data_IF_122321973594
#
_entry.id   IF_122321973594
#
_cell.length_a   1.000
_cell.length_b   1.000
_cell.length_c   1.000
_cell.angle_alpha   90.00
_cell.angle_beta   90.00
_cell.angle_gamma   90.00
#
_symmetry.space_group_name_H-M   'P 1'
#
loop_
_entity.id
_entity.type
_entity.pdbx_description
1 polymer ?
#
# COMPACT_ATOMS: atom_id res chain seq x y z
N UNK A 1 11.42 -0.60 -13.90
CA UNK A 1 10.34 0.35 -14.14
C UNK A 1 10.45 1.53 -12.80
N UNK A 2 9.24 2.42 -13.23
CA UNK A 2 10.13 3.41 -12.45
C UNK A 2 9.31 3.49 -10.92
N UNK A 3 8.20 2.48 -10.70
CA UNK A 3 7.69 2.22 -9.65
C UNK A 3 8.44 1.42 -8.69
N UNK A 4 9.16 0.44 -9.45
CA UNK A 4 10.03 -0.76 -8.94
C UNK A 4 11.07 0.33 -7.98
N UNK A 5 11.76 1.01 -9.47
CA UNK A 5 12.69 2.11 -8.72
C UNK A 5 12.61 2.75 -7.65
N UNK A 6 11.18 3.87 -7.46
CA UNK A 6 10.57 4.10 -6.46
C UNK A 6 10.40 3.72 -5.21
N UNK A 7 9.68 2.61 -4.85
CA UNK A 7 9.78 1.79 -4.26
C UNK A 7 11.30 1.48 -3.36
N UNK A 8 11.91 1.05 -4.46
CA UNK A 8 13.46 0.20 -4.01
C UNK A 8 14.33 1.57 -3.34
N UNK A 9 13.51 3.06 -3.86
CA UNK A 9 14.31 4.08 -2.85
C UNK A 9 14.11 4.48 -2.02
N UNK A 10 12.83 4.19 -1.39
CA UNK A 10 11.44 4.60 -0.18
C UNK A 10 12.51 3.66 0.48
N UNK A 11 12.55 2.20 0.62
CA UNK A 11 13.29 1.04 0.68
C UNK A 11 14.74 1.38 1.52
N UNK A 12 15.43 1.90 0.60
CA UNK A 12 16.67 1.81 0.86
C UNK A 12 17.10 3.31 2.05
N UNK A 13 16.11 4.12 2.31
CA UNK A 13 15.95 5.02 2.99
C UNK A 13 15.63 4.72 4.22
N UNK A 14 15.71 3.10 4.64
CA UNK A 14 15.08 2.79 5.31
C UNK A 14 13.39 2.57 6.27
N UNK A 15 12.64 3.47 5.22
CA UNK A 15 11.20 3.68 5.62
C UNK A 15 10.06 2.44 5.25
N UNK A 16 9.23 2.87 5.78
CA UNK A 16 7.97 1.61 5.88
C UNK A 16 7.35 1.74 4.40
N UNK A 17 6.68 0.56 3.81
CA UNK A 17 5.34 0.64 3.19
C UNK A 17 4.46 -0.13 3.58
N UNK A 18 3.08 0.17 3.55
CA UNK A 18 2.01 -1.27 3.60
C UNK A 18 1.71 -0.84 2.55
N UNK A 19 0.95 -2.22 2.03
CA UNK A 19 -0.33 -2.25 1.00
C UNK A 19 -1.53 -1.10 1.51
N UNK A 20 -1.72 -0.94 0.86
CA UNK A 20 -3.51 0.20 1.07
C UNK A 20 -4.91 -0.76 0.31
N UNK A 21 -5.64 -1.47 0.96
CA UNK A 21 -6.84 -2.34 0.34
C UNK A 21 -6.04 -3.30 -0.44
N UNK A 22 -6.43 -4.34 0.27
CA UNK A 22 -6.59 -5.85 -0.74
C UNK A 22 -7.22 -6.23 -1.81
N UNK A 23 -7.16 -5.26 -2.98
CA UNK A 23 -8.28 -5.86 -4.03
C UNK A 23 -8.05 -6.55 -5.41
N UNK A 24 -8.81 -7.57 -5.87
CA UNK A 24 -8.34 -7.81 -7.22
C UNK A 24 -7.34 -7.43 -7.74
N UNK A 25 -7.55 -6.16 -8.43
CA UNK A 25 -7.12 -5.60 -9.44
C UNK A 25 -5.49 -5.18 -8.51
N UNK A 26 -5.65 -5.02 -7.39
CA UNK A 26 -4.18 -4.07 -6.83
C UNK A 26 -3.51 -5.92 -6.82
N UNK A 27 -4.05 -6.81 -6.32
CA UNK A 27 -2.91 -7.92 -6.46
C UNK A 27 -2.35 -8.27 -7.81
N UNK A 28 -3.25 -8.09 -8.70
CA UNK A 28 -2.89 -8.11 -10.48
C UNK A 28 -1.79 -7.52 -10.48
N UNK A 29 -1.34 -6.09 -9.96
CA UNK A 29 -0.63 -5.04 -9.61
C UNK A 29 0.51 -5.72 -9.47
N UNK A 30 0.62 -6.24 -8.08
CA UNK A 30 1.53 -6.17 -7.08
C UNK A 30 2.37 -7.21 -7.85
N UNK A 31 1.78 -8.15 -8.54
CA UNK A 31 2.12 -9.48 -9.56
C UNK A 31 3.23 -8.92 -10.59
N UNK A 32 2.36 -8.00 -11.26
CA UNK A 32 2.80 -7.18 -12.39
C UNK A 32 4.44 -7.16 -12.18
N UNK A 33 4.12 -6.00 -11.18
CA UNK A 33 5.30 -5.12 -11.16
C UNK A 33 6.36 -5.77 -10.34
N UNK A 34 5.79 -7.52 -9.43
CA UNK A 34 6.87 -8.24 -8.67
C UNK A 34 7.13 -7.44 -7.05
N UNK A 35 5.92 -6.96 -6.81
CA UNK A 35 5.75 -6.61 -5.47
C UNK A 35 5.72 -7.46 -4.76
N UNK A 36 6.37 -7.93 -3.32
CA UNK A 36 6.73 -8.58 -2.56
C UNK A 36 6.85 -8.36 -1.22
N UNK A 37 6.92 -9.40 0.38
CA UNK A 37 7.34 -9.30 1.08
C UNK A 37 8.36 -8.18 1.66
N UNK A 38 9.41 -8.31 0.62
CA UNK A 38 10.70 -7.17 0.81
C UNK A 38 10.46 -5.92 0.60
N UNK A 39 9.06 -5.14 -0.14
CA UNK A 39 8.69 -4.10 -0.57
C UNK A 39 8.01 -4.08 0.80
N UNK A 40 6.36 -4.02 0.96
CA UNK A 40 5.49 -4.62 1.53
C UNK A 40 5.61 -5.35 2.75
N UNK A 41 5.47 -4.47 4.23
CA UNK A 41 5.09 -5.39 5.34
C UNK A 41 3.88 -6.27 5.20
N UNK A 42 3.15 -5.02 5.22
CA UNK A 42 1.51 -5.66 5.11
C UNK A 42 0.88 -5.31 4.18
N UNK A 43 -0.70 -5.48 4.10
CA UNK A 43 -1.58 -4.77 3.73
C UNK A 43 -2.49 -4.73 4.07
N UNK A 44 -3.00 -3.53 4.36
CA UNK A 44 -3.96 -2.70 5.43
C UNK A 44 -5.67 -3.07 4.69
N UNK A 45 -6.20 -3.60 5.29
CA UNK A 45 -7.57 -3.58 4.72
C UNK A 45 -8.57 -3.57 5.80
N UNK A 46 -9.96 -2.61 5.14
CA UNK A 46 -11.08 -2.20 6.26
C UNK A 46 -11.90 -3.72 6.02
N UNK A 47 -11.51 -4.74 5.80
CA UNK A 47 -12.85 -5.84 5.53
C UNK A 47 -12.00 -7.03 6.26
N UNK A 48 -12.76 -7.04 7.47
CA UNK A 48 -12.32 -7.67 8.88
C UNK A 48 -12.40 -9.41 8.32
N UNK A 49 -13.19 -10.05 7.61
CA UNK A 49 -12.90 -11.45 7.00
C UNK A 49 -11.74 -11.28 6.27
N UNK A 50 -11.16 -10.29 5.60
CA UNK A 50 -9.45 -10.38 4.98
C UNK A 50 -8.81 -10.66 6.37
N UNK A 51 -8.74 -10.14 7.44
CA UNK A 51 -7.96 -9.70 8.02
C UNK A 51 -7.09 -11.64 8.31
N UNK A 52 -5.60 -11.37 8.59
CA UNK A 52 -5.23 -12.46 9.13
C UNK A 52 -4.91 -13.40 7.59
N UNK A 53 -5.41 -13.42 6.51
CA UNK A 53 -5.31 -14.07 5.13
C UNK A 53 -4.12 -13.20 4.26
N UNK A 54 -3.61 -14.22 3.10
CA UNK A 54 -2.56 -13.77 2.35
C UNK A 54 -2.82 -13.67 0.80
N UNK A 55 -2.24 -12.66 0.14
CA UNK A 55 -2.48 -12.34 -0.94
C UNK A 55 -1.96 -13.59 -2.18
N UNK A 56 -2.79 -13.64 -2.87
CA UNK A 56 -2.54 -14.88 -3.51
C UNK A 56 -1.11 -14.88 -4.59
N UNK A 57 -0.35 -15.74 -4.85
CA UNK A 57 0.65 -15.71 -5.42
C UNK A 57 1.85 -14.94 -4.38
N UNK A 58 1.70 -13.90 -4.20
CA UNK A 58 2.62 -12.59 -3.93
C UNK A 58 2.60 -12.86 -1.87
N UNK A 59 1.97 -13.84 -1.83
CA UNK A 59 1.66 -14.16 0.03
C UNK A 59 2.02 -12.77 0.89
N UNK A 60 1.20 -11.66 0.38
CA UNK A 60 1.94 -11.05 1.42
C UNK A 60 0.49 -10.98 2.40
N UNK A 61 0.82 -10.78 3.74
CA UNK A 61 -0.28 -10.54 5.08
C UNK A 61 -1.24 -9.69 4.85
N UNK A 62 -2.41 -9.86 5.29
CA UNK A 62 -3.39 -8.45 4.90
C UNK A 62 -3.61 -8.69 6.68
N UNK A 63 -3.45 -7.38 6.67
CA UNK A 63 -4.03 -6.86 8.45
C UNK A 63 -5.32 -5.78 8.34
N UNK A 64 -5.75 -6.07 9.77
CA UNK A 64 -6.36 -4.58 9.79
C UNK A 64 -6.26 -3.34 9.31
N UNK A 65 -6.72 -2.39 9.16
CA UNK A 65 -6.41 -0.86 9.08
C UNK A 65 -5.63 -0.40 10.35
N UNK A 66 -6.39 -0.68 11.43
CA UNK A 66 -6.63 -0.05 12.51
C UNK A 66 -4.68 -0.82 12.86
N UNK A 67 -4.61 -2.19 12.69
CA UNK A 67 -3.31 -2.80 13.54
C UNK A 67 -2.14 -1.77 12.23
N UNK A 68 -2.61 -1.22 11.20
CA UNK A 68 -1.64 -0.56 9.98
C UNK A 68 -1.19 0.56 10.84
N UNK A 69 -2.26 1.42 10.61
CA UNK A 69 -2.40 2.55 11.95
C UNK A 69 -1.53 2.91 12.64
N UNK A 70 -1.37 1.60 13.41
CA UNK A 70 -0.63 1.94 15.04
C UNK A 70 0.66 1.50 14.40
N UNK A 71 1.03 0.82 13.73
CA UNK A 71 2.49 0.91 13.21
C UNK A 71 2.86 2.23 12.58
N UNK A 72 2.01 2.68 11.95
CA UNK A 72 2.45 4.41 11.26
C UNK A 72 3.15 4.20 10.38
N UNK A 73 2.66 3.45 8.94
CA UNK A 73 4.00 3.59 7.69
C UNK A 73 4.43 4.83 7.28
N UNK A 74 5.28 4.63 6.90
CA UNK A 74 5.72 5.72 6.59
C UNK A 74 5.23 6.39 4.96
N UNK A 75 4.71 5.12 4.03
CA UNK A 75 3.99 5.42 3.06
C UNK A 75 3.12 3.79 2.85
N UNK A 76 2.12 4.37 1.87
CA UNK A 76 1.07 3.80 1.41
C UNK A 76 1.00 3.58 0.51
N UNK A 77 1.43 2.14 0.11
CA UNK A 77 1.20 2.08 -1.67
C UNK A 77 -0.78 1.93 -1.76
N UNK A 78 -1.10 2.49 -2.23
CA UNK A 78 -2.64 2.28 -2.62
C UNK A 78 -2.96 1.38 -3.91
N UNK A 79 -3.61 0.35 -3.54
CA UNK A 79 -4.13 -0.40 -4.87
C UNK A 79 -5.46 -0.34 -5.29
N UNK A 80 -6.67 0.07 -4.91
CA UNK A 80 -7.50 0.32 -5.21
C UNK A 80 -6.97 2.01 -6.10
N UNK A 81 -6.34 2.07 -6.89
CA UNK A 81 -6.11 3.50 -7.28
C UNK A 81 -6.79 4.74 -8.10
N UNK A 82 -7.32 3.47 -8.31
CA UNK A 82 -8.81 4.17 -9.63
C UNK A 82 -9.71 5.34 -8.69
N UNK A 83 -9.61 4.60 -7.03
CA UNK A 83 -10.61 5.97 -5.76
C UNK A 83 -9.85 6.71 -5.57
N UNK A 84 -8.47 7.33 -6.49
CA UNK A 84 -7.79 8.17 -5.80
C UNK A 84 -8.46 9.51 -5.47
N UNK A 85 -9.35 10.23 -5.74
CA UNK A 85 -10.10 11.69 -5.18
C UNK A 85 -10.71 11.30 -3.63
N UNK A 86 -11.45 10.17 -4.01
CA UNK A 86 -12.03 9.53 -2.35
C UNK A 86 -11.14 9.03 -1.28
N UNK A 87 -10.25 8.36 -1.97
CA UNK A 87 -9.02 8.30 -1.04
C UNK A 87 -8.44 9.11 0.27
N UNK A 88 -8.02 9.90 -1.00
CA UNK A 88 -7.67 11.37 -0.61
C UNK A 88 -8.32 11.91 0.41
N UNK A 89 -9.39 12.42 0.24
CA UNK A 89 -10.43 12.71 0.81
C UNK A 89 -10.67 11.66 2.27
N UNK A 90 -10.74 10.80 2.42
CA UNK A 90 -10.55 9.72 3.48
C UNK A 90 -9.57 9.63 4.59
N UNK A 91 -8.13 9.72 3.49
CA UNK A 91 -6.84 9.88 4.59
C UNK A 91 -6.38 11.00 5.06
N UNK A 92 -7.24 12.00 5.00
CA UNK A 92 -6.43 13.30 5.19
C UNK A 92 -6.03 13.23 6.53
N UNK A 93 -6.29 12.66 7.61
CA UNK A 93 -5.74 12.87 8.92
C UNK A 93 -4.30 12.38 8.99
N UNK A 94 -4.27 11.21 8.10
CA UNK A 94 -2.95 10.31 8.38
C UNK A 94 -1.65 11.08 7.29
N UNK A 95 -2.54 11.65 6.22
CA UNK A 95 -1.62 12.88 5.45
C UNK A 95 -0.98 13.82 6.08
N UNK A 96 -1.84 14.46 6.93
CA UNK A 96 -1.73 15.59 7.96
C UNK A 96 -0.37 15.12 8.75
N UNK A 97 -0.06 13.71 9.25
CA UNK A 97 0.61 13.13 10.65
C UNK A 97 1.82 12.53 9.29
N UNK A 98 1.53 13.04 8.38
CA UNK A 98 3.39 13.13 7.45
C UNK A 98 3.46 11.37 6.53
N UNK A 99 2.27 10.63 6.61
CA UNK A 99 1.93 9.48 5.88
C UNK A 99 1.63 10.06 4.68
N UNK A 100 2.43 9.46 3.84
CA UNK A 100 2.43 9.41 2.11
C UNK A 100 1.76 8.58 1.26
N UNK A 101 0.81 8.88 0.50
CA UNK A 101 -0.32 7.95 -0.23
C UNK A 101 0.48 7.66 -1.51
N UNK A 102 1.25 6.74 -2.08
CA UNK A 102 1.38 6.19 -3.36
C UNK A 102 0.74 5.70 -4.48
N UNK A 103 0.00 6.29 -5.32
CA UNK A 103 -0.54 5.82 -6.51
C UNK A 103 0.12 5.90 -7.58
N UNK A 104 0.03 4.19 -8.03
CA UNK A 104 1.04 3.61 -8.92
C UNK A 104 0.51 4.49 -10.18
N UNK A 105 -0.56 4.29 -10.46
CA UNK A 105 -1.05 4.45 -11.92
C UNK A 105 -2.20 5.63 -11.76
N UNK A 106 -2.69 6.27 -13.27
CA UNK A 106 -1.99 5.75 -14.56
C UNK A 106 -0.51 6.61 -14.17
N UNK A 107 -0.08 7.08 -13.71
CA UNK A 107 1.28 7.40 -13.54
C UNK A 107 1.92 7.38 -11.79
N UNK A 108 3.03 7.52 -11.63
CA UNK A 108 3.35 7.79 -10.02
C UNK A 108 3.40 8.73 -9.60
N UNK A 109 2.00 9.09 -8.42
CA UNK A 109 1.59 10.07 -7.55
C UNK A 109 2.06 10.28 -6.51
N UNK A 110 2.69 10.89 -5.47
CA UNK A 110 2.97 10.52 -4.19
C UNK A 110 2.07 12.14 -3.53
N UNK A 111 1.23 11.51 -2.72
CA UNK A 111 0.16 12.95 -1.84
C UNK A 111 0.81 12.73 -0.57
#
# INVERSE_FOLDING_TARGET
KKLNKKINDIKKQGKTIHGYGASTKGNVLLQFFNINKNHLDCIADRNPLKDGCYTPGTKLPIKSEKYSRKINPDYYLVLPWHFKDEILKREKKIRLKGTKLIFPLPNIDIR
#
